data_IF_225448814618
#
_entry.id   IF_225448814618
#
_cell.length_a   1.000
_cell.length_b   1.000
_cell.length_c   1.000
_cell.angle_alpha   90.00
_cell.angle_beta   90.00
_cell.angle_gamma   90.00
#
_symmetry.space_group_name_H-M   'P 1'
#
loop_
_entity.id
_entity.type
_entity.pdbx_description
1 polymer ?
#
# COMPACT_ATOMS: atom_id res chain seq x y z
N UNK A 1 -10.55 38.16 -18.44
CA UNK A 1 -9.37 37.56 -18.44
C UNK A 1 -9.74 36.25 -17.58
N UNK A 2 -10.49 34.69 -18.32
CA UNK A 2 -10.62 33.53 -17.38
C UNK A 2 -10.08 32.52 -16.44
N UNK A 3 -9.60 33.09 -15.42
CA UNK A 3 -8.80 31.89 -14.54
C UNK A 3 -9.72 31.16 -14.63
N UNK A 4 -9.15 29.89 -14.96
CA UNK A 4 -9.38 28.24 -14.17
C UNK A 4 -8.52 27.79 -13.61
N UNK A 5 -8.83 27.45 -11.97
CA UNK A 5 -7.80 27.02 -10.59
C UNK A 5 -7.96 25.37 -10.52
N UNK A 6 -7.37 24.87 -10.46
CA UNK A 6 -7.35 23.24 -10.35
C UNK A 6 -7.21 23.17 -8.54
N UNK A 7 -7.71 22.43 -7.52
CA UNK A 7 -7.40 22.50 -6.32
C UNK A 7 -7.55 20.93 -5.80
N UNK A 8 -6.15 20.22 -5.75
CA UNK A 8 -5.96 18.88 -5.30
C UNK A 8 -6.26 18.80 -3.56
N UNK A 9 -6.82 17.76 -3.40
CA UNK A 9 -6.63 17.93 -1.36
C UNK A 9 -6.41 16.39 -1.29
N UNK A 10 -6.00 15.94 -0.02
CA UNK A 10 -6.91 14.64 0.34
C UNK A 10 -8.30 14.73 0.69
N UNK A 11 -8.66 13.01 0.34
CA UNK A 11 -10.04 13.13 0.39
C UNK A 11 -10.86 12.98 1.67
N UNK A 12 -9.50 13.00 2.83
CA UNK A 12 -10.13 12.18 4.39
C UNK A 12 -9.78 14.06 4.53
N UNK A 13 -9.95 14.79 4.52
CA UNK A 13 -10.20 16.24 4.76
C UNK A 13 -11.39 16.96 4.81
N UNK A 14 -11.96 17.50 5.52
CA UNK A 14 -13.18 18.67 5.59
C UNK A 14 -13.20 20.19 4.93
N UNK A 15 -12.06 19.91 4.39
CA UNK A 15 -11.83 21.19 3.29
C UNK A 15 -12.68 20.56 1.92
N UNK A 16 -13.00 19.52 1.60
CA UNK A 16 -14.07 19.56 0.59
C UNK A 16 -15.15 19.83 0.86
N UNK A 17 -15.62 19.56 1.92
CA UNK A 17 -17.03 19.81 2.39
C UNK A 17 -17.30 21.29 2.64
N UNK A 18 -15.85 22.09 3.30
CA UNK A 18 -16.02 23.40 3.23
C UNK A 18 -16.02 24.33 1.90
N UNK A 19 -15.29 23.81 0.53
CA UNK A 19 -14.98 24.27 -0.46
C UNK A 19 -16.66 24.27 -1.52
N UNK A 20 -17.44 22.70 -1.11
CA UNK A 20 -18.86 23.09 -1.43
C UNK A 20 -20.47 23.73 -1.02
N UNK A 21 -19.94 24.23 0.44
CA UNK A 21 -20.16 25.77 1.21
C UNK A 21 -20.40 26.99 0.56
N UNK A 22 -19.06 26.94 -0.22
CA UNK A 22 -18.54 28.54 -0.87
C UNK A 22 -19.17 27.91 -2.28
N UNK A 23 -21.17 28.50 -2.11
CA UNK A 23 -21.77 28.40 -3.36
C UNK A 23 -21.32 29.24 -4.22
N UNK A 24 -20.87 28.46 -5.27
CA UNK A 24 -20.73 29.10 -6.81
C UNK A 24 -20.95 28.02 -7.78
N UNK A 25 -22.01 28.69 -8.87
CA UNK A 25 -22.25 27.54 -10.07
C UNK A 25 -20.88 27.41 -10.65
N UNK A 26 -20.32 27.86 -10.19
CA UNK A 26 -18.43 27.39 -11.13
C UNK A 26 -17.56 26.45 -10.30
N UNK A 27 -17.80 26.29 -8.71
CA UNK A 27 -17.40 24.95 -8.40
C UNK A 27 -17.50 23.94 -8.60
N UNK A 28 -16.78 23.16 -9.52
CA UNK A 28 -16.95 21.31 -10.01
C UNK A 28 -16.45 20.56 -8.78
N UNK A 29 -16.92 19.85 -7.84
CA UNK A 29 -15.76 19.09 -6.79
C UNK A 29 -16.33 17.36 -7.33
N UNK A 30 -15.11 17.04 -7.79
CA UNK A 30 -15.08 15.68 -7.98
C UNK A 30 -13.88 14.93 -7.23
N UNK A 31 -14.14 13.75 -6.70
CA UNK A 31 -13.19 12.61 -6.80
C UNK A 31 -12.13 12.29 -7.75
N UNK A 32 -11.31 12.34 -7.95
CA UNK A 32 -10.67 11.66 -8.73
C UNK A 32 -10.82 9.88 -9.16
N UNK A 33 -10.34 9.74 -7.62
CA UNK A 33 -10.59 8.08 -7.67
C UNK A 33 -11.63 7.31 -8.03
N UNK A 34 -12.79 7.85 -8.30
CA UNK A 34 -14.52 7.92 -8.48
C UNK A 34 -14.40 7.69 -10.42
N UNK A 35 -13.34 8.92 -10.88
CA UNK A 35 -13.79 9.34 -12.32
C UNK A 35 -13.01 8.53 -12.80
N UNK A 36 -11.62 7.65 -12.30
CA UNK A 36 -10.84 6.95 -12.78
C UNK A 36 -10.88 5.45 -12.20
N UNK A 37 -11.77 5.09 -11.79
CA UNK A 37 -11.92 3.97 -11.06
C UNK A 37 -11.56 2.82 -11.98
N UNK A 38 -12.09 2.56 -13.82
CA UNK A 38 -11.67 1.68 -14.56
C UNK A 38 -10.45 1.49 -14.71
N UNK A 39 -9.83 2.79 -15.39
CA UNK A 39 -8.01 2.84 -15.84
C UNK A 39 -7.78 2.30 -14.39
N UNK A 40 -7.79 3.00 -13.30
CA UNK A 40 -7.10 2.66 -12.14
C UNK A 40 -7.22 1.34 -12.14
N UNK A 41 -7.94 0.49 -12.62
CA UNK A 41 -8.32 -1.06 -12.11
C UNK A 41 -7.29 -1.86 -13.28
N UNK A 42 -7.68 -0.95 -14.57
CA UNK A 42 -6.71 -1.69 -15.72
C UNK A 42 -5.35 -1.89 -14.91
N UNK A 43 -5.26 -0.64 -14.81
CA UNK A 43 -3.49 -0.15 -14.50
C UNK A 43 -2.78 -1.20 -13.21
N UNK A 44 -3.74 -1.36 -12.52
CA UNK A 44 -3.36 -2.17 -11.16
C UNK A 44 -3.52 -3.97 -11.82
N UNK A 45 -4.48 -3.76 -12.71
CA UNK A 45 -4.27 -5.73 -13.30
C UNK A 45 -2.99 -5.35 -14.57
N UNK A 46 -2.80 -4.88 -14.77
CA UNK A 46 -1.14 -4.49 -15.43
C UNK A 46 0.02 -4.47 -14.81
N UNK A 47 -0.04 -4.04 -13.29
CA UNK A 47 0.81 -3.86 -12.60
C UNK A 47 1.18 -4.88 -11.90
N UNK A 48 0.00 -5.69 -11.09
CA UNK A 48 0.01 -7.67 -10.61
C UNK A 48 0.40 -8.32 -11.31
N UNK A 49 0.36 -8.39 -12.95
CA UNK A 49 0.46 -8.97 -13.72
C UNK A 49 2.07 -9.25 -14.17
N UNK A 50 2.62 -8.14 -14.05
CA UNK A 50 3.97 -7.50 -14.25
C UNK A 50 5.05 -8.20 -12.67
N UNK A 51 4.72 -8.26 -11.51
CA UNK A 51 5.27 -8.14 -10.43
C UNK A 51 5.14 -9.62 -10.56
N UNK A 52 4.03 -10.11 -10.53
CA UNK A 52 3.77 -11.89 -10.90
C UNK A 52 4.55 -12.50 -11.48
N UNK A 53 4.73 -12.04 -13.05
CA UNK A 53 5.81 -12.29 -13.86
C UNK A 53 7.18 -12.41 -13.70
N UNK A 54 7.57 -11.44 -12.63
CA UNK A 54 9.19 -10.75 -11.92
C UNK A 54 9.05 -12.22 -11.46
N UNK A 55 8.40 -12.31 -10.27
CA UNK A 55 8.32 -13.60 -9.19
C UNK A 55 8.65 -14.91 -9.82
N UNK A 56 7.50 -15.17 -10.78
CA UNK A 56 7.78 -16.36 -11.15
C UNK A 56 9.86 -16.77 -12.18
N UNK A 57 10.36 -15.54 -12.69
CA UNK A 57 11.50 -15.40 -13.20
C UNK A 57 12.69 -15.79 -12.48
N UNK A 58 12.30 -14.95 -11.48
CA UNK A 58 13.53 -15.24 -9.76
C UNK A 58 13.35 -16.56 -9.69
N UNK A 59 12.15 -17.00 -9.46
CA UNK A 59 12.05 -18.44 -9.03
C UNK A 59 12.76 -19.66 -10.02
N UNK A 60 12.65 -19.16 -11.05
CA UNK A 60 13.51 -20.30 -12.22
C UNK A 60 14.72 -20.30 -11.60
N UNK A 61 15.78 -19.19 -11.19
CA UNK A 61 16.88 -18.58 -10.96
C UNK A 61 17.23 -19.64 -9.59
N UNK A 62 16.23 -19.65 -8.78
CA UNK A 62 16.69 -20.34 -7.45
C UNK A 62 16.21 -22.11 -7.73
N UNK A 63 16.93 -22.57 -6.49
CA UNK A 63 16.66 -24.25 -6.54
C UNK A 63 15.12 -24.91 -7.02
N UNK A 64 15.25 -26.26 -8.34
CA UNK A 64 14.04 -26.73 -9.11
C UNK A 64 12.92 -27.14 -7.74
N UNK A 65 13.18 -26.72 -7.00
CA UNK A 65 11.57 -27.36 -5.65
C UNK A 65 11.34 -25.71 -5.45
N UNK A 66 11.54 -25.02 -6.01
CA UNK A 66 10.65 -23.69 -5.32
C UNK A 66 10.38 -22.67 -6.61
N UNK A 67 10.34 -23.21 -7.94
CA UNK A 67 10.02 -23.11 -9.08
C UNK A 67 8.58 -22.57 -9.12
N UNK A 68 7.85 -21.56 -9.37
CA UNK A 68 6.25 -21.33 -10.09
C UNK A 68 5.81 -21.65 -10.99
N UNK A 69 4.58 -22.14 -11.25
CA UNK A 69 3.85 -22.53 -12.45
C UNK A 69 3.98 -21.63 -12.93
N UNK A 70 4.15 -21.55 -14.61
CA UNK A 70 3.88 -20.54 -15.73
C UNK A 70 2.36 -19.73 -15.03
N UNK A 71 1.25 -20.25 -14.93
CA UNK A 71 0.09 -19.70 -14.76
C UNK A 71 -0.23 -19.56 -13.01
N UNK A 72 0.75 -20.11 -12.15
CA UNK A 72 0.71 -19.24 -10.40
C UNK A 72 0.44 -18.22 -10.59
N UNK A 73 -0.45 -17.17 -9.42
CA UNK A 73 -1.06 -17.91 -8.66
C UNK A 73 -2.83 -18.02 -9.43
N UNK A 74 -2.73 -18.31 -10.83
CA UNK A 74 -4.23 -18.39 -11.39
C UNK A 74 -5.04 -16.94 -11.68
N UNK A 75 -5.66 -16.54 -12.40
CA UNK A 75 -6.22 -15.19 -12.62
C UNK A 75 -7.23 -14.74 -11.79
N UNK A 76 -7.79 -16.00 -11.34
CA UNK A 76 -8.73 -15.50 -9.75
C UNK A 76 -7.74 -14.83 -8.47
N UNK A 77 -7.38 -15.17 -8.35
CA UNK A 77 -5.91 -14.43 -7.25
C UNK A 77 -5.34 -13.24 -7.83
N UNK A 78 -5.30 -12.96 -9.44
CA UNK A 78 -5.36 -11.56 -9.64
C UNK A 78 -6.20 -10.56 -8.94
N UNK A 79 -7.16 -10.86 -9.87
CA UNK A 79 -8.76 -10.27 -9.47
C UNK A 79 -8.86 -9.49 -8.02
N UNK A 80 -8.70 -10.44 -7.24
CA UNK A 80 -8.92 -10.48 -5.96
C UNK A 80 -7.60 -8.93 -5.18
N UNK A 81 -6.19 -9.84 -5.62
CA UNK A 81 -5.48 -8.62 -5.60
C UNK A 81 -5.24 -7.42 -5.97
N UNK A 82 -6.47 -6.89 -7.36
CA UNK A 82 -6.29 -5.55 -7.72
C UNK A 82 -7.76 -5.23 -6.92
N UNK A 83 -8.47 -5.91 -6.66
CA UNK A 83 -9.91 -5.51 -6.34
C UNK A 83 -9.72 -4.63 -4.80
N UNK A 84 -8.40 -5.34 -4.21
CA UNK A 84 -7.93 -5.18 -2.68
C UNK A 84 -7.03 -3.49 -2.55
N UNK A 85 -6.31 -3.91 -3.83
CA UNK A 85 -5.32 -2.42 -3.95
C UNK A 85 -5.92 -1.92 -4.35
N UNK A 86 -7.44 -1.34 -5.49
CA UNK A 86 -7.74 -0.82 -5.94
C UNK A 86 -8.44 0.52 -4.52
N UNK A 87 -7.91 1.98 -4.44
CA UNK A 87 -7.17 2.73 -5.83
C UNK A 87 -5.78 2.73 -5.91
N UNK A 88 -5.09 2.36 -4.70
CA UNK A 88 -3.81 2.78 -4.13
C UNK A 88 -3.07 1.53 -4.92
N UNK A 89 -1.93 2.14 -5.48
CA UNK A 89 -0.48 0.93 -6.12
C UNK A 89 0.54 1.02 -5.06
N UNK A 90 0.55 1.71 -4.18
CA UNK A 90 1.23 1.48 -2.84
C UNK A 90 0.83 0.26 -2.20
N UNK A 91 -0.41 -0.25 -1.95
CA UNK A 91 -1.01 -1.17 -1.12
C UNK A 91 -0.40 -2.60 -2.00
N UNK A 92 -0.66 -2.35 -3.50
CA UNK A 92 -0.38 -3.73 -4.45
C UNK A 92 1.58 -3.54 -4.53
N UNK A 93 2.30 -2.41 -4.48
CA UNK A 93 3.63 -2.71 -4.05
C UNK A 93 4.32 -3.15 -3.11
N UNK A 94 3.65 -2.79 -1.76
CA UNK A 94 3.88 -3.47 -0.24
C UNK A 94 3.34 -5.08 -0.29
N UNK A 95 2.57 -5.38 -1.02
CA UNK A 95 2.12 -6.61 -1.08
C UNK A 95 3.36 -7.36 -1.47
N UNK A 96 3.57 -7.20 -2.86
CA UNK A 96 4.43 -7.69 -3.57
C UNK A 96 6.01 -7.30 -2.95
N UNK A 97 6.29 -6.86 -1.88
CA UNK A 97 7.17 -6.73 -1.50
C UNK A 97 7.37 -7.81 -0.40
N UNK A 98 6.64 -7.98 0.41
CA UNK A 98 6.23 -8.88 1.29
C UNK A 98 6.76 -10.50 0.74
N UNK A 99 5.93 -10.51 -0.37
CA UNK A 99 5.67 -11.51 -1.08
C UNK A 99 7.16 -12.12 -1.84
N UNK A 100 7.77 -11.24 -2.05
CA UNK A 100 9.00 -11.64 -2.27
C UNK A 100 10.16 -12.30 -1.80
N UNK A 101 9.84 -12.63 -0.55
CA UNK A 101 10.65 -13.51 0.22
C UNK A 101 10.30 -14.29 0.17
N UNK A 102 8.72 -15.07 0.26
CA UNK A 102 8.42 -16.37 -0.01
C UNK A 102 7.32 -16.30 -0.83
N UNK A 103 7.43 -16.18 -1.87
CA UNK A 103 5.93 -15.78 -3.11
C UNK A 103 4.74 -17.11 -2.65
N UNK A 104 4.72 -18.70 -2.30
CA UNK A 104 3.13 -19.29 -1.87
C UNK A 104 2.95 -18.75 -1.06
N UNK A 105 4.18 -18.94 -0.05
CA UNK A 105 3.15 -18.68 1.59
C UNK A 105 2.61 -17.65 1.56
N UNK A 106 3.30 -16.19 1.57
CA UNK A 106 3.33 -14.79 2.12
C UNK A 106 1.84 -14.77 0.79
N UNK A 107 2.09 -15.14 -0.60
CA UNK A 107 0.67 -14.68 -1.18
C UNK A 107 -0.57 -15.40 -0.68
N UNK A 108 -0.54 -16.47 -0.43
CA UNK A 108 -1.88 -17.00 -0.02
C UNK A 108 -2.14 -16.65 1.43
N UNK A 109 -1.12 -15.96 1.91
CA UNK A 109 -1.72 -15.68 3.61
C UNK A 109 -2.58 -14.43 3.13
N UNK A 110 -2.19 -13.50 2.15
CA UNK A 110 -2.63 -12.21 1.70
C UNK A 110 -3.48 -12.55 1.26
N UNK A 111 -4.48 -13.60 0.31
CA UNK A 111 -5.18 -13.56 0.06
C UNK A 111 -6.62 -14.41 0.92
N UNK A 112 -5.74 -14.97 1.61
CA UNK A 112 -6.99 -15.77 2.73
C UNK A 112 -7.44 -14.70 3.82
N UNK A 113 -6.58 -13.85 4.37
CA UNK A 113 -6.68 -12.63 4.94
C UNK A 113 -8.01 -11.81 4.14
N UNK A 114 -7.62 -11.43 3.23
CA UNK A 114 -8.40 -11.21 2.32
C UNK A 114 -10.09 -11.20 2.09
N UNK A 115 -9.91 -12.01 2.00
CA UNK A 115 -11.29 -12.78 1.52
C UNK A 115 -12.34 -12.91 2.97
N UNK A 116 -11.30 -12.47 4.05
CA UNK A 116 -11.72 -12.63 5.54
C UNK A 116 -12.41 -10.94 5.56
N UNK A 117 -11.94 -9.81 5.33
CA UNK A 117 -11.60 -8.59 5.42
C UNK A 117 -12.92 -7.59 4.92
N UNK A 118 -13.44 -7.86 3.84
CA UNK A 118 -14.05 -7.13 2.40
C UNK A 118 -13.62 -5.71 2.18
N UNK A 119 -14.18 -4.65 2.38
CA UNK A 119 -14.18 -3.08 2.31
C UNK A 119 -12.93 -3.13 3.13
N UNK A 120 -12.44 -3.56 3.91
CA UNK A 120 -11.68 -3.38 5.60
C UNK A 120 -10.14 -4.02 5.73
N UNK A 121 -9.58 -4.21 4.20
CA UNK A 121 -8.58 -4.57 3.60
C UNK A 121 -7.64 -3.82 4.05
N UNK A 122 -7.59 -2.34 3.15
CA UNK A 122 -6.62 -1.39 4.07
C UNK A 122 -6.32 -1.06 5.40
N UNK A 123 -7.27 -1.36 6.29
CA UNK A 123 -6.95 -1.25 7.69
C UNK A 123 -6.29 -2.56 8.27
N UNK A 124 -6.35 -3.62 7.56
CA UNK A 124 -5.95 -4.76 7.75
C UNK A 124 -4.62 -4.86 7.54
N UNK A 125 -4.06 -4.52 6.08
CA UNK A 125 -2.60 -4.15 5.11
C UNK A 125 -1.67 -3.10 5.81
N UNK A 126 -2.74 -2.44 6.57
CA UNK A 126 -1.46 -1.44 7.16
C UNK A 126 -1.31 -1.85 8.50
N UNK A 127 -2.23 -2.08 9.53
CA UNK A 127 -2.34 -2.99 10.66
C UNK A 127 -0.73 -3.66 10.89
N UNK A 128 -1.28 -4.62 10.24
CA UNK A 128 -0.34 -6.02 10.16
C UNK A 128 1.01 -6.04 9.69
N UNK A 129 1.04 -4.61 8.78
CA UNK A 129 2.44 -4.07 8.06
C UNK A 129 3.34 -3.17 9.39
N UNK A 130 2.04 -2.56 10.09
CA UNK A 130 2.88 -2.01 11.57
C UNK A 130 2.94 -2.86 12.05
N UNK A 131 2.38 -3.78 12.77
CA UNK A 131 2.95 -5.06 13.80
C UNK A 131 4.16 -5.66 13.39
N UNK A 132 4.15 -6.07 11.88
CA UNK A 132 5.30 -6.55 11.85
C UNK A 132 6.57 -5.58 11.62
N UNK A 133 6.59 -4.30 11.75
CA UNK A 133 7.96 -3.15 11.77
C UNK A 133 7.49 -2.66 13.69
N UNK A 134 6.72 -3.39 14.19
CA UNK A 134 6.53 -3.00 15.31
C UNK A 134 7.61 -3.67 16.46
N UNK A 135 7.01 -5.57 15.84
CA UNK A 135 7.41 -6.83 16.40
C UNK A 135 9.14 -6.40 16.29
N UNK A 136 10.28 -5.91 15.22
CA UNK A 136 11.32 -5.66 15.02
C UNK A 136 12.37 -4.48 16.14
N UNK A 137 11.09 -4.08 17.05
CA UNK A 137 11.68 -2.35 18.15
C UNK A 137 11.06 -2.66 18.82
N UNK A 138 11.19 -3.09 19.77
CA UNK A 138 10.36 -2.94 21.00
C UNK A 138 10.14 -1.30 21.95
N UNK A 139 11.30 -0.43 21.47
CA UNK A 139 11.44 0.94 21.61
C UNK A 139 10.45 2.20 21.00
N UNK A 140 9.57 1.08 19.60
CA UNK A 140 8.30 1.66 19.03
C UNK A 140 7.32 1.44 19.56
N UNK A 141 6.96 0.40 20.09
CA UNK A 141 5.96 -0.19 21.12
C UNK A 141 5.53 1.27 22.28
N UNK A 142 6.28 1.24 23.09
CA UNK A 142 5.75 2.84 24.01
C UNK A 142 5.47 3.83 23.44
N UNK A 143 5.86 3.98 21.99
CA UNK A 143 5.78 5.25 21.47
C UNK A 143 4.20 5.57 20.45
N UNK A 144 3.62 4.57 20.36
CA UNK A 144 2.41 3.77 19.38
C UNK A 144 1.61 4.09 20.41
N UNK A 145 1.80 3.07 22.05
CA UNK A 145 0.70 3.39 23.00
C UNK A 145 0.50 4.51 23.27
N UNK A 146 1.66 5.97 23.82
CA UNK A 146 1.41 6.46 24.17
C UNK A 146 0.78 7.54 22.95
N UNK A 147 0.66 7.77 21.55
CA UNK A 147 0.34 8.33 20.58
C UNK A 147 -1.41 8.43 20.61
N UNK A 148 -1.93 7.02 21.23
CA UNK A 148 -3.28 6.99 20.79
C UNK A 148 -4.44 7.88 21.69
N UNK A 149 -2.76 8.55 23.20
CA UNK A 149 -3.15 9.89 24.18
C UNK A 149 -3.71 10.93 23.86
N UNK A 150 -3.36 11.04 22.30
CA UNK A 150 -3.34 12.69 22.26
C UNK A 150 -3.96 12.81 21.19
N UNK A 151 -5.20 13.03 20.54
CA UNK A 151 -6.00 13.68 19.58
C UNK A 151 -5.37 14.65 18.44
N UNK A 152 -4.07 14.60 17.99
CA UNK A 152 -3.14 15.54 17.07
C UNK A 152 -2.21 14.80 16.06
N UNK A 153 -2.72 14.56 14.28
CA UNK A 153 -1.74 14.30 14.09
C UNK A 153 -1.26 15.50 13.40
N UNK A 154 0.17 15.42 13.43
CA UNK A 154 1.18 15.22 11.97
C UNK A 154 2.26 14.33 12.30
N UNK A 155 2.31 13.67 13.11
CA UNK A 155 3.56 12.95 13.78
C UNK A 155 3.90 11.65 12.77
N UNK A 156 3.01 11.51 12.45
CA UNK A 156 2.96 9.85 11.12
C UNK A 156 3.67 10.36 10.22
N UNK A 157 4.51 11.12 9.43
CA UNK A 157 5.16 11.14 8.11
C UNK A 157 6.40 11.79 8.92
N UNK A 158 6.83 12.11 10.37
CA UNK A 158 8.04 12.34 10.77
C UNK A 158 7.98 11.12 10.95
N UNK A 159 7.69 10.10 11.71
CA UNK A 159 8.14 9.09 12.44
C UNK A 159 8.43 8.08 10.89
N UNK A 160 7.82 7.82 9.48
CA UNK A 160 8.31 7.34 8.57
C UNK A 160 9.81 8.22 8.33
N UNK A 161 9.95 9.35 8.29
CA UNK A 161 11.20 10.16 7.67
C UNK A 161 11.94 9.88 8.71
N UNK A 162 11.83 9.83 10.12
CA UNK A 162 12.94 8.92 11.32
C UNK A 162 13.32 7.91 10.90
N UNK A 163 12.60 6.60 10.60
CA UNK A 163 12.73 5.31 10.79
C UNK A 163 13.75 4.90 9.14
N UNK A 164 13.63 6.07 8.00
CA UNK A 164 14.42 6.17 6.86
C UNK A 164 16.02 6.40 7.02
N UNK A 165 16.08 7.53 7.94
CA UNK A 165 17.67 8.03 8.43
C UNK A 165 18.47 7.44 9.56
N UNK A 166 17.88 6.56 10.22
CA UNK A 166 18.68 5.42 10.83
C UNK A 166 18.68 4.16 10.27
N UNK A 167 17.78 3.81 9.09
CA UNK A 167 18.24 2.29 8.60
C UNK A 167 19.23 2.98 7.62
N UNK A 168 19.94 3.76 6.97
CA UNK A 168 20.77 4.16 6.34
C UNK A 168 22.41 4.46 6.73
N UNK A 169 22.53 4.12 8.05
CA UNK A 169 23.71 4.49 8.75
C UNK A 169 24.61 3.12 9.12
N UNK A 170 24.06 1.93 8.42
CA UNK A 170 25.16 0.81 8.62
C UNK A 170 25.92 0.64 7.44
N UNK A 171 26.79 1.15 7.21
CA UNK A 171 27.91 1.02 6.51
C UNK A 171 28.75 -0.78 7.25
N UNK A 172 28.63 -1.92 6.42
CA UNK A 172 29.48 -3.05 6.78
C UNK A 172 30.85 -2.40 7.46
N UNK A 173 31.18 -2.83 8.64
CA UNK A 173 32.58 -3.24 9.40
C UNK A 173 33.20 -4.62 8.17
N UNK A 174 34.65 -3.55 7.31
CA UNK A 174 35.73 -4.57 6.79
C UNK A 174 36.15 -5.40 7.65
N UNK A 175 36.50 -6.53 8.55
CA UNK A 175 37.36 -7.09 9.52
C UNK A 175 38.02 -7.94 8.20
N UNK A 176 39.16 -7.61 8.19
CA UNK A 176 40.53 -8.28 7.58
C UNK A 176 40.77 -9.52 8.70
#
# INVERSE_FOLDING_TARGET
MNLKVFVTNRSDNKVGDKLKQMESSDLQHERLENLQTNTIKQDLTMFCKDELRKLRLESRNKSSFDKLEEDWPGEVVVNDLVNICQPLFITASTIFRDVSGDPRQRLQKWVDRLNFTGSEALNVIYLDMLEEVVDLDEEWLELIQSSHQTDRCPTFLALLAGAYRSAGRRRPSAAY
#
